data_IF_222149475182
#
_entry.id   IF_222149475182
#
_cell.length_a   1.000
_cell.length_b   1.000
_cell.length_c   1.000
_cell.angle_alpha   90.00
_cell.angle_beta   90.00
_cell.angle_gamma   90.00
#
_symmetry.space_group_name_H-M   'P 1'
#
loop_
_entity.id
_entity.type
_entity.pdbx_description
1 polymer ?
#
# COMPACT_ATOMS: atom_id res chain seq x y z
N UNK A 1 16.70 -10.34 2.82
CA UNK A 1 16.37 -9.11 2.69
C UNK A 1 15.07 -8.52 3.30
N UNK A 2 14.67 -8.11 4.05
CA UNK A 2 12.82 -7.87 4.38
C UNK A 2 12.43 -6.22 4.08
N UNK A 3 11.45 -6.72 3.55
CA UNK A 3 10.78 -5.53 3.33
C UNK A 3 9.40 -4.90 3.63
N UNK A 4 8.67 -3.81 3.45
CA UNK A 4 7.30 -3.28 4.34
C UNK A 4 6.39 -2.52 2.77
N UNK A 5 5.18 -2.89 2.42
CA UNK A 5 4.77 -2.52 1.58
C UNK A 5 4.30 -1.13 1.99
N UNK A 6 3.98 -0.38 1.48
CA UNK A 6 3.80 1.00 1.75
C UNK A 6 2.66 1.64 0.76
N UNK A 7 1.22 1.01 0.91
CA UNK A 7 -0.05 1.19 -0.12
C UNK A 7 -0.10 2.65 0.46
N UNK A 8 -0.20 3.69 -0.23
CA UNK A 8 -0.13 5.16 -0.62
C UNK A 8 0.88 5.86 -0.41
N UNK A 9 2.37 5.23 -0.73
CA UNK A 9 3.39 5.86 -0.25
C UNK A 9 3.79 6.99 -0.74
N UNK A 10 2.59 7.48 -1.89
CA UNK A 10 3.58 8.37 -2.81
C UNK A 10 2.55 10.06 -2.39
N UNK A 11 1.63 9.77 -0.88
CA UNK A 11 0.81 10.53 -0.61
C UNK A 11 1.76 11.26 0.42
N UNK A 12 1.00 12.03 1.07
CA UNK A 12 1.80 12.61 2.27
C UNK A 12 2.29 11.84 3.72
N UNK A 13 1.27 11.40 4.03
CA UNK A 13 1.45 10.63 5.06
C UNK A 13 2.37 9.59 4.99
N UNK A 14 2.26 8.90 3.88
CA UNK A 14 2.67 7.51 3.04
C UNK A 14 4.68 8.07 3.04
N UNK A 15 4.52 9.15 2.43
CA UNK A 15 6.48 9.67 2.06
C UNK A 15 6.82 9.90 3.79
N UNK A 16 6.21 10.13 4.76
CA UNK A 16 6.29 10.18 6.10
C UNK A 16 7.40 8.96 6.56
N UNK A 17 6.04 8.48 6.72
CA UNK A 17 6.38 6.54 7.13
C UNK A 17 7.21 6.15 6.48
N UNK A 18 7.31 6.43 4.93
CA UNK A 18 8.59 5.83 4.67
C UNK A 18 10.38 6.02 5.04
N UNK A 19 10.23 7.10 5.57
CA UNK A 19 11.08 7.66 6.01
C UNK A 19 11.44 7.55 7.27
N UNK A 20 10.56 7.17 8.25
CA UNK A 20 11.12 6.09 9.12
C UNK A 20 10.78 4.76 9.35
N UNK A 21 10.38 4.57 8.17
CA UNK A 21 10.97 3.27 7.85
C UNK A 21 12.11 2.78 7.79
N UNK A 22 12.93 3.71 6.73
CA UNK A 22 14.58 3.54 6.80
C UNK A 22 15.20 4.07 7.76
N UNK A 23 14.87 4.75 8.84
CA UNK A 23 15.60 5.21 9.75
C UNK A 23 15.58 4.35 10.69
N UNK A 24 14.38 3.14 10.84
CA UNK A 24 14.20 2.25 11.59
C UNK A 24 15.14 0.98 10.96
N UNK A 25 15.36 0.83 10.02
CA UNK A 25 16.27 -0.41 9.36
C UNK A 25 15.64 -0.95 8.46
N UNK A 26 14.27 -0.95 8.17
CA UNK A 26 13.48 -1.23 7.36
C UNK A 26 13.71 -0.88 5.58
N UNK A 27 13.56 -1.78 4.81
CA UNK A 27 13.35 -1.44 2.92
C UNK A 27 12.06 -1.48 2.78
N UNK A 28 11.59 0.25 2.78
CA UNK A 28 10.51 0.16 2.08
C UNK A 28 9.83 -0.21 0.54
N UNK A 29 8.50 -0.33 0.24
CA UNK A 29 8.81 -0.49 -1.41
C UNK A 29 7.23 0.29 -1.10
N UNK A 30 7.17 1.25 -2.58
CA UNK A 30 5.62 1.63 -2.43
C UNK A 30 4.73 0.99 -3.56
N UNK A 31 3.63 1.13 -3.16
CA UNK A 31 2.26 0.59 -3.72
C UNK A 31 1.48 1.71 -3.96
N UNK A 32 1.30 2.58 -5.36
CA UNK A 32 0.78 3.71 -5.42
C UNK A 32 0.21 4.20 -6.80
N UNK A 33 -1.10 4.32 -7.13
CA UNK A 33 -1.52 4.60 -8.44
C UNK A 33 -1.58 6.05 -9.10
N UNK A 34 -0.65 6.99 -8.26
CA UNK A 34 -0.35 8.37 -8.51
C UNK A 34 -1.23 9.23 -9.23
N UNK A 35 -2.62 8.69 -8.38
CA UNK A 35 -3.98 9.70 -8.81
C UNK A 35 -3.87 10.95 -8.01
N UNK A 36 -3.20 10.60 -6.82
CA UNK A 36 -3.26 11.51 -5.52
C UNK A 36 -1.86 12.16 -4.95
N UNK A 37 -0.68 11.01 -5.28
CA UNK A 37 0.68 11.01 -5.13
C UNK A 37 1.95 11.40 -6.02
N UNK A 38 3.03 11.52 -5.88
CA UNK A 38 3.83 12.23 -6.75
C UNK A 38 5.19 11.42 -6.52
N UNK A 39 5.04 10.97 -8.01
CA UNK A 39 6.32 10.11 -8.44
C UNK A 39 7.62 10.65 -7.95
N UNK A 40 7.89 11.82 -8.17
CA UNK A 40 9.19 12.27 -7.79
C UNK A 40 9.59 12.13 -6.64
N UNK A 41 8.71 12.19 -5.48
CA UNK A 41 9.03 12.34 -4.11
C UNK A 41 9.71 10.93 -3.78
N UNK A 42 8.87 9.87 -4.14
CA UNK A 42 9.21 8.38 -4.04
C UNK A 42 10.87 8.39 -4.50
N UNK A 43 10.79 8.19 -5.96
CA UNK A 43 12.36 7.68 -6.46
C UNK A 43 13.50 8.90 -6.40
N UNK A 44 12.95 10.35 -6.52
CA UNK A 44 14.03 11.23 -6.21
C UNK A 44 14.18 11.86 -4.99
N UNK A 45 13.41 11.49 -3.76
CA UNK A 45 13.88 11.83 -2.89
C UNK A 45 13.84 11.33 -1.71
N UNK A 46 13.04 9.81 -1.90
CA UNK A 46 13.16 8.83 -0.64
C UNK A 46 13.75 7.60 -1.22
N UNK A 47 14.29 7.33 -2.50
CA UNK A 47 15.33 6.82 -3.12
C UNK A 47 14.46 5.35 -3.50
N UNK A 48 13.47 5.20 -3.01
CA UNK A 48 12.51 4.00 -2.88
C UNK A 48 12.01 3.37 -3.99
N UNK A 49 12.14 1.13 -4.15
CA UNK A 49 11.16 1.58 -5.07
C UNK A 49 9.61 1.77 -5.44
N UNK A 50 9.39 2.17 -6.53
CA UNK A 50 7.77 2.05 -6.59
C UNK A 50 7.02 1.55 -7.95
N UNK A 51 6.20 0.81 -6.85
CA UNK A 51 5.17 -0.30 -7.95
C UNK A 51 3.86 1.04 -7.91
N UNK A 52 3.57 0.95 -9.59
CA UNK A 52 2.54 1.83 -9.76
C UNK A 52 1.42 0.63 -10.19
N UNK A 53 0.45 0.81 -9.79
CA UNK A 53 -0.99 0.41 -9.64
C UNK A 53 -1.79 0.21 -8.48
N UNK A 54 -2.94 0.02 -8.80
CA UNK A 54 -4.37 -0.31 -7.73
C UNK A 54 -4.19 -1.32 -6.48
N UNK A 55 -4.30 -0.94 -5.13
CA UNK A 55 -4.38 -1.94 -4.09
C UNK A 55 -4.91 -2.88 -4.43
N UNK A 56 -6.22 -2.90 -5.19
CA UNK A 56 -7.12 -4.10 -5.48
C UNK A 56 -6.58 -5.09 -6.66
N UNK A 57 -5.95 -4.28 -7.17
CA UNK A 57 -5.26 -4.87 -8.59
C UNK A 57 -4.30 -6.74 -8.38
N UNK A 58 -5.78 -7.52 -8.46
CA UNK A 58 -5.53 -9.11 -7.99
C UNK A 58 -4.36 -9.48 -8.72
N UNK A 59 -3.84 -8.93 -9.79
CA UNK A 59 -2.70 -10.08 -10.72
C UNK A 59 -1.51 -9.14 -10.38
N UNK A 60 -1.32 -8.02 -10.00
CA UNK A 60 -0.45 -7.40 -9.58
C UNK A 60 -0.20 -7.42 -8.27
N UNK A 61 -1.51 -7.65 -7.57
CA UNK A 61 -0.78 -8.37 -6.05
C UNK A 61 -0.42 -9.94 -5.66
N UNK A 62 -0.75 -10.49 -6.45
CA UNK A 62 -0.17 -12.28 -6.59
C UNK A 62 1.29 -11.84 -7.16
N UNK A 63 1.26 -10.73 -8.03
CA UNK A 63 3.07 -10.83 -8.53
C UNK A 63 3.87 -10.56 -7.00
N UNK A 64 3.37 -9.58 -6.42
CA UNK A 64 4.31 -8.92 -5.43
C UNK A 64 4.42 -9.73 -4.30
N UNK A 65 3.34 -10.56 -3.76
CA UNK A 65 3.19 -11.13 -2.72
C UNK A 65 3.96 -12.99 -3.51
N UNK A 66 3.86 -13.48 -4.10
CA UNK A 66 5.02 -13.86 -4.68
C UNK A 66 6.48 -13.75 -4.92
N UNK A 67 6.60 -12.69 -5.08
CA UNK A 67 7.92 -12.39 -5.15
C UNK A 67 8.35 -12.33 -7.04
N UNK A 68 7.76 -12.70 -7.46
CA UNK A 68 7.47 -12.46 -9.08
C UNK A 68 7.95 -10.68 -9.63
N UNK A 69 7.46 -10.06 -8.85
CA UNK A 69 7.90 -8.61 -9.24
C UNK A 69 9.19 -8.56 -8.88
N UNK A 70 9.88 -7.75 -9.73
CA UNK A 70 11.34 -6.94 -9.80
C UNK A 70 11.65 -6.70 -8.66
N UNK A 71 10.51 -5.75 -7.54
CA UNK A 71 10.62 -4.69 -6.60
C UNK A 71 10.98 -5.57 -5.90
N UNK A 72 10.01 -7.09 -5.36
CA UNK A 72 9.74 -7.52 -4.18
C UNK A 72 11.03 -9.08 -4.60
N UNK A 73 11.25 -9.51 -5.79
CA UNK A 73 12.13 -10.51 -5.96
C UNK A 73 13.04 -10.90 -5.14
N UNK A 74 13.27 -12.25 -4.23
CA UNK A 74 14.01 -12.63 -3.07
C UNK A 74 13.87 -11.87 -1.91
N UNK A 75 13.05 -11.55 -1.67
CA UNK A 75 12.77 -10.37 -0.74
C UNK A 75 11.39 -10.73 0.46
N UNK A 76 11.75 -10.67 1.72
CA UNK A 76 10.83 -11.39 2.78
C UNK A 76 9.74 -9.95 2.98
N UNK A 77 8.74 -10.04 2.69
CA UNK A 77 7.86 -9.20 3.14
C UNK A 77 7.36 -9.22 4.66
N UNK A 78 7.51 -8.48 5.52
CA UNK A 78 7.45 -8.40 7.00
C UNK A 78 5.78 -7.63 7.37
N UNK A 79 5.60 -6.91 6.73
CA UNK A 79 4.14 -5.66 6.56
C UNK A 79 3.85 -4.99 5.72
N UNK A 80 2.27 -4.89 5.67
CA UNK A 80 1.51 -3.81 4.48
C UNK A 80 0.87 -2.54 5.79
N UNK A 81 1.75 -1.59 4.94
CA UNK A 81 1.06 0.02 5.81
C UNK A 81 0.07 0.68 4.36
N UNK A 82 -1.13 0.45 5.43
CA UNK A 82 -2.28 1.35 4.10
C UNK A 82 -2.33 2.72 4.35
N UNK A 83 -1.94 3.06 3.29
CA UNK A 83 -2.74 5.15 3.80
C UNK A 83 -3.17 5.21 2.46
N UNK A 84 -3.63 4.33 1.39
CA UNK A 84 -4.49 4.90 -0.04
C UNK A 84 -5.45 4.78 0.02
N UNK A 85 -6.05 5.51 0.32
CA UNK A 85 -7.25 5.71 0.29
C UNK A 85 -8.02 7.64 -0.02
N UNK A 86 -8.99 7.78 -1.02
CA UNK A 86 -9.51 9.04 -1.07
C UNK A 86 -10.16 9.99 0.32
N UNK A 87 -9.82 10.94 0.94
CA UNK A 87 -10.26 11.65 2.09
C UNK A 87 -10.57 12.99 1.83
N UNK A 88 -11.62 13.06 0.67
CA UNK A 88 -11.76 14.59 0.63
C UNK A 88 -13.45 14.43 1.01
N UNK A 89 -13.67 14.80 1.84
CA UNK A 89 -14.91 15.05 2.84
C UNK A 89 -16.90 15.29 1.68
N UNK A 90 -16.55 16.61 1.08
CA UNK A 90 -16.87 17.06 0.37
C UNK A 90 -17.37 16.77 -0.81
N UNK A 91 -15.95 15.64 -1.71
CA UNK A 91 -16.17 14.84 -2.70
C UNK A 91 -16.71 13.80 -2.39
N UNK A 92 -16.59 13.23 -1.41
CA UNK A 92 -17.43 11.67 -0.89
C UNK A 92 -19.00 11.84 -0.61
N UNK A 93 -19.65 13.00 -0.41
CA UNK A 93 -20.91 13.21 -0.83
C UNK A 93 -21.40 13.59 -2.23
N UNK A 94 -20.64 14.22 -3.55
CA UNK A 94 -21.06 14.41 -4.47
C UNK A 94 -20.50 13.27 -5.13
N UNK A 95 -19.68 12.19 -4.64
CA UNK A 95 -19.28 11.06 -5.51
C UNK A 95 -18.92 9.78 -4.82
N UNK A 96 -20.13 9.27 -3.79
CA UNK A 96 -19.95 8.06 -2.95
C UNK A 96 -19.48 6.98 -3.49
N UNK A 97 -19.66 6.80 -4.90
CA UNK A 97 -19.29 5.23 -5.58
C UNK A 97 -17.83 5.55 -5.68
N UNK A 98 -17.19 5.97 -6.16
CA UNK A 98 -15.79 6.02 -5.98
C UNK A 98 -14.75 6.15 -5.05
N UNK A 99 -15.65 6.44 -3.25
CA UNK A 99 -15.00 6.30 -2.02
C UNK A 99 -15.63 4.86 -1.98
N UNK A 100 -16.42 4.22 -1.85
CA UNK A 100 -16.35 2.93 -1.97
C UNK A 100 -15.78 1.85 -2.14
N UNK A 101 -15.70 2.62 -3.79
CA UNK A 101 -15.12 1.50 -4.67
C UNK A 101 -13.31 1.64 -4.01
N UNK A 102 -13.07 2.55 -4.11
CA UNK A 102 -11.31 3.04 -3.87
C UNK A 102 -11.15 2.64 -2.30
N UNK A 103 -12.06 2.96 -1.31
CA UNK A 103 -11.26 2.47 0.12
C UNK A 103 -11.93 1.53 0.78
N UNK A 104 -13.59 1.11 -0.02
CA UNK A 104 -13.63 -0.12 0.77
C UNK A 104 -13.42 -1.17 -0.20
N UNK A 105 -14.17 -1.90 -1.03
CA UNK A 105 -14.14 -2.52 -2.18
C UNK A 105 -12.45 -3.07 -2.47
N UNK A 106 -11.27 -1.96 -2.57
CA UNK A 106 -10.48 -1.85 -3.20
C UNK A 106 -9.55 -2.48 -2.50
N UNK A 107 -10.06 -2.34 -0.70
CA UNK A 107 -9.20 -3.34 0.56
C UNK A 107 -9.64 -4.12 1.09
N UNK A 108 -11.12 -4.37 0.27
CA UNK A 108 -11.47 -5.80 0.35
C UNK A 108 -10.49 -7.11 -0.33
N UNK A 109 -10.15 -6.68 -1.23
CA UNK A 109 -9.31 -7.23 -2.63
C UNK A 109 -7.82 -7.47 -2.25
N UNK A 110 -7.32 -6.41 -1.25
CA UNK A 110 -6.06 -6.60 -0.98
C UNK A 110 -6.28 -7.63 0.57
N UNK A 111 -6.76 -7.23 1.53
CA UNK A 111 -7.18 -8.59 2.25
C UNK A 111 -7.23 -10.24 1.61
N UNK A 112 -8.02 -9.59 0.68
CA UNK A 112 -8.53 -12.04 0.12
C UNK A 112 -7.08 -11.84 -0.07
N UNK A 113 -6.35 -11.13 -1.24
CA UNK A 113 -4.66 -11.43 -1.76
C UNK A 113 -3.93 -11.86 -0.68
N UNK A 114 -4.41 -11.23 0.69
CA UNK A 114 -3.07 -11.90 1.99
C UNK A 114 -3.22 -13.00 2.36
N UNK A 115 -4.89 -13.01 2.64
CA UNK A 115 -5.63 -14.21 2.78
C UNK A 115 -5.26 -15.89 1.96
N UNK A 116 -5.40 -15.24 0.69
CA UNK A 116 -4.73 -16.31 -0.68
C UNK A 116 -3.39 -17.14 -0.53
N UNK A 117 -2.65 -15.94 -0.05
CA UNK A 117 -1.19 -15.58 -0.04
C UNK A 117 -0.68 -16.76 0.95
N UNK A 118 -1.41 -16.47 2.10
CA UNK A 118 -1.16 -17.19 3.27
C UNK A 118 -1.29 -18.45 3.55
N UNK A 119 -2.40 -18.84 2.69
CA UNK A 119 -3.19 -20.53 2.31
C UNK A 119 -2.10 -21.16 1.41
N UNK A 120 -1.04 -20.36 -0.06
CA UNK A 120 -0.77 -21.04 -0.71
C UNK A 120 1.00 -20.99 0.03
N UNK A 121 1.25 -20.23 0.88
CA UNK A 121 2.51 -20.10 1.80
C UNK A 121 2.52 -21.03 2.91
N UNK A 122 1.16 -21.76 3.79
CA UNK A 122 0.82 -22.34 4.83
C UNK A 122 1.54 -21.90 5.56
N UNK A 123 1.13 -20.36 6.03
CA UNK A 123 1.85 -19.43 6.70
C UNK A 123 0.92 -18.62 7.17
N UNK A 124 1.12 -17.46 8.34
CA UNK A 124 0.30 -16.69 8.70
C UNK A 124 0.14 -15.60 7.90
N UNK A 125 -0.64 -14.76 7.70
CA UNK A 125 -1.15 -14.11 7.07
C UNK A 125 0.40 -12.37 6.89
N UNK A 126 0.71 -12.17 6.10
CA UNK A 126 1.33 -10.74 6.53
C UNK A 126 0.42 -9.94 7.26
N UNK A 127 1.08 -8.97 8.39
CA UNK A 127 0.13 -8.32 9.22
C UNK A 127 0.03 -7.05 8.59
N UNK A 128 -1.11 -6.49 8.14
CA UNK A 128 -1.52 -5.03 7.99
C UNK A 128 -1.59 -4.16 8.83
N UNK A 129 -1.03 -3.10 8.88
CA UNK A 129 -1.18 -1.86 9.64
C UNK A 129 -1.80 -0.95 9.04
N UNK A 130 -3.57 -0.51 9.10
CA UNK A 130 -4.95 0.16 8.54
C UNK A 130 -4.35 1.72 9.17
N UNK A 131 -4.32 2.50 8.30
CA UNK A 131 -3.80 3.78 8.93
C UNK A 131 -6.21 4.25 9.02
N UNK A 132 -6.56 4.43 10.13
CA UNK A 132 -7.41 4.89 9.82
C UNK A 132 -8.19 6.29 9.31
N UNK A 133 -9.17 6.71 9.63
CA UNK A 133 -9.68 8.47 9.25
C UNK A 133 -9.25 9.47 9.93
N UNK A 134 -8.76 10.19 9.52
CA UNK A 134 -9.17 12.01 10.44
C UNK A 134 -9.98 12.10 10.62
N UNK A 135 -11.14 11.44 10.35
CA UNK A 135 -12.43 12.40 10.80
C UNK A 135 -12.63 12.03 12.29
N UNK A 136 -12.23 11.14 12.67
CA UNK A 136 -11.90 10.39 14.04
C UNK A 136 -12.12 11.77 15.16
N UNK A 137 -11.07 12.72 14.57
CA UNK A 137 -10.64 13.83 15.71
C UNK A 137 -11.63 15.04 15.29
N UNK A 138 -12.50 15.29 14.39
CA UNK A 138 -13.54 16.33 14.20
C UNK A 138 -12.65 17.39 13.03
#
# INVERSE_FOLDING_TARGET
>A
MSIVIVAGGAGYIGSHTIRELQDGGFEPVVLDNLVCGHRKIVEDVLGVPLIIGEIGDKKLLEKILSGDHPSTRGKDIKGIMHFAAYAYVGESVIDPAKYYKNNLAETILLLEALLEDSKRRNSKPIPIVFSSTCATYG
#
